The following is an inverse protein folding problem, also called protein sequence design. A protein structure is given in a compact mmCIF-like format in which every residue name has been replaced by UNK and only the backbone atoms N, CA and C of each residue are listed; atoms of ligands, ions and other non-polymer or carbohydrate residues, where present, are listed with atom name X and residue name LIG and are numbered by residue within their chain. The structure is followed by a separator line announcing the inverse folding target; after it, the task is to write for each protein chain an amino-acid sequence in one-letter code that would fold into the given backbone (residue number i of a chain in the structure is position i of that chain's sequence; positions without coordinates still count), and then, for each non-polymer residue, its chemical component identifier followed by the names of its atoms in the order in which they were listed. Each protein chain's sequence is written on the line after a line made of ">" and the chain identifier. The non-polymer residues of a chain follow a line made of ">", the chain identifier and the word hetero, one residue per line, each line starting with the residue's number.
data_IF_738102681200
#
_entry.id   IF_738102681200
#
_cell.length_a   1.000
_cell.length_b   1.000
_cell.length_c   1.000
_cell.angle_alpha   90.00
_cell.angle_beta   90.00
_cell.angle_gamma   90.00
#
_symmetry.space_group_name_H-M   'P 1'
#
loop_
_entity.id
_entity.type
_entity.pdbx_description
1 polymer ?
#
# COMPACT_ATOMS: atom_id res chain seq x y z
N UNK A 1 14.43 7.58 -5.79
CA UNK A 1 15.29 8.16 -4.50
C UNK A 1 15.84 7.65 -3.69
N UNK A 2 15.60 5.91 -3.52
CA UNK A 2 16.27 5.47 -2.60
C UNK A 2 18.12 5.49 -3.01
N UNK A 3 18.53 5.70 -4.25
CA UNK A 3 19.72 5.63 -4.32
C UNK A 3 20.77 7.20 -4.03
N UNK A 4 19.54 7.98 -3.41
CA UNK A 4 19.87 9.62 -3.20
C UNK A 4 19.71 9.87 -2.03
N UNK A 5 19.17 8.28 -0.83
CA UNK A 5 19.55 8.63 0.19
C UNK A 5 20.95 8.84 0.76
N UNK A 6 21.65 9.33 2.08
CA UNK A 6 22.91 8.91 2.35
C UNK A 6 23.41 7.69 2.43
N UNK A 7 24.89 7.67 2.29
CA UNK A 7 25.53 6.60 2.55
C UNK A 7 25.37 5.62 3.24
N UNK A 8 25.24 6.17 4.65
CA UNK A 8 25.18 5.55 6.34
C UNK A 8 23.81 5.46 6.61
N UNK A 9 22.75 5.78 5.81
CA UNK A 9 21.00 5.20 6.22
C UNK A 9 20.74 3.78 6.06
N UNK A 10 20.91 3.05 7.51
CA UNK A 10 20.55 1.95 7.36
C UNK A 10 19.15 1.18 7.38
N UNK A 11 18.31 2.05 7.47
CA UNK A 11 16.88 1.97 7.53
C UNK A 11 16.03 2.99 6.20
N UNK A 12 14.64 2.81 5.93
CA UNK A 12 14.02 3.51 4.86
C UNK A 12 12.40 3.30 5.56
N UNK A 13 12.16 4.31 6.10
CA UNK A 13 10.72 4.63 6.08
C UNK A 13 10.19 5.03 4.72
N UNK A 14 8.96 4.87 4.67
CA UNK A 14 7.77 5.45 3.52
C UNK A 14 6.44 5.56 4.22
N UNK A 15 5.95 6.75 4.07
CA UNK A 15 4.96 7.62 5.06
C UNK A 15 4.25 8.26 4.33
N UNK A 16 2.77 7.95 4.37
CA UNK A 16 1.97 8.74 3.19
C UNK A 16 1.76 10.14 4.48
N UNK A 17 1.44 11.37 3.37
CA UNK A 17 1.53 12.62 3.75
C UNK A 17 0.58 13.13 4.62
N UNK A 18 -0.10 12.45 4.80
CA UNK A 18 -1.64 12.69 5.85
C UNK A 18 -1.55 12.17 7.19
N UNK A 19 -0.48 11.46 7.75
CA UNK A 19 0.14 11.15 8.55
C UNK A 19 0.63 11.89 9.56
N UNK A 20 0.00 11.89 11.04
CA UNK A 20 0.63 12.53 12.47
C UNK A 20 1.00 11.53 12.96
N UNK A 21 2.40 11.83 13.48
CA UNK A 21 2.94 10.75 14.64
C UNK A 21 3.67 11.81 15.83
N UNK A 22 3.57 10.80 16.95
CA UNK A 22 4.10 11.45 17.57
C UNK A 22 5.62 11.67 18.14
N UNK A 23 6.23 12.74 18.58
CA UNK A 23 8.05 13.19 18.69
C UNK A 23 8.32 11.76 19.31
N UNK A 24 9.77 11.57 17.96
CA UNK A 24 10.33 10.52 18.37
C UNK A 24 10.12 9.31 18.09
N UNK A 25 9.41 9.05 16.90
CA UNK A 25 8.58 7.81 16.62
C UNK A 25 9.82 6.72 15.48
N UNK A 26 10.88 7.47 15.28
CA UNK A 26 12.26 6.73 14.50
C UNK A 26 12.33 5.67 15.69
N UNK A 27 12.44 6.29 16.99
CA UNK A 27 12.99 4.72 17.97
C UNK A 27 12.02 3.43 17.94
N UNK A 28 11.17 3.50 18.06
CA UNK A 28 10.24 2.36 18.28
C UNK A 28 10.21 1.59 17.17
N UNK A 29 10.25 2.41 15.45
CA UNK A 29 11.16 1.84 14.45
C UNK A 29 12.48 1.32 14.27
N UNK A 30 12.94 2.04 14.87
CA UNK A 30 14.54 1.18 14.58
C UNK A 30 14.66 0.22 15.51
N UNK A 31 14.16 -0.08 16.90
CA UNK A 31 13.56 -1.08 17.81
C UNK A 31 13.44 -2.62 16.87
N UNK A 32 11.94 -1.68 15.98
CA UNK A 32 10.93 -3.29 15.45
C UNK A 32 11.94 -3.73 14.16
N UNK A 33 12.76 -2.62 13.86
CA UNK A 33 13.34 -2.71 12.45
C UNK A 33 15.27 -4.03 12.84
N UNK A 34 15.47 -3.90 14.14
CA UNK A 34 16.64 -5.09 14.59
C UNK A 34 16.08 -6.22 14.55
N UNK A 35 15.06 -6.82 15.00
CA UNK A 35 14.03 -7.53 14.79
C UNK A 35 13.91 -8.20 13.61
N UNK A 36 12.92 -7.53 12.90
CA UNK A 36 12.48 -7.88 11.27
C UNK A 36 13.00 -7.14 10.12
N UNK A 37 13.13 -7.94 9.11
CA UNK A 37 13.72 -6.61 7.91
C UNK A 37 12.96 -5.91 7.51
N UNK A 38 11.46 -6.30 7.65
CA UNK A 38 10.08 -5.15 7.46
C UNK A 38 9.34 -4.85 8.32
N UNK A 39 8.29 -3.47 8.46
CA UNK A 39 7.99 -3.32 9.64
C UNK A 39 6.94 -2.26 9.15
N UNK A 40 5.82 -2.50 10.18
CA UNK A 40 4.86 -2.00 9.52
C UNK A 40 4.72 -0.79 10.73
N UNK A 41 4.75 0.48 10.24
CA UNK A 41 5.67 1.58 11.12
C UNK A 41 4.46 1.79 12.26
N UNK A 42 3.46 1.46 12.28
CA UNK A 42 2.24 1.22 13.30
C UNK A 42 1.44 0.32 13.75
N UNK A 43 0.98 0.48 15.15
CA UNK A 43 0.37 -0.72 15.49
C UNK A 43 -1.25 -0.33 15.37
N UNK A 44 -1.65 1.18 15.84
CA UNK A 44 -3.16 1.52 15.40
C UNK A 44 -3.15 2.89 15.50
N UNK A 45 -3.97 3.44 14.02
CA UNK A 45 -4.42 4.44 13.59
C UNK A 45 -5.81 4.78 14.03
N UNK A 46 -6.03 6.38 14.08
CA UNK A 46 -6.46 6.79 14.52
C UNK A 46 -7.14 7.91 13.28
N UNK A 47 -8.04 7.64 12.57
CA UNK A 47 -9.15 8.28 11.22
C UNK A 47 -9.83 9.30 12.00
N UNK A 48 -9.14 10.68 11.75
CA UNK A 48 -9.77 12.08 12.08
C UNK A 48 -11.14 12.36 10.85
N UNK A 49 -12.13 13.18 11.13
CA UNK A 49 -13.13 13.66 10.32
C UNK A 49 -12.14 15.01 10.33
N UNK A 50 -13.21 15.74 9.67
CA UNK A 50 -12.98 16.94 8.73
C UNK A 50 -12.71 18.21 9.71
N UNK A 51 -13.03 18.29 10.80
CA UNK A 51 -13.70 18.79 12.16
C UNK A 51 -12.29 18.69 13.23
N UNK A 52 -11.44 17.51 12.86
CA UNK A 52 -9.93 17.00 13.33
C UNK A 52 -10.40 16.07 14.52
N UNK A 53 -11.98 15.94 15.01
CA UNK A 53 -12.42 14.92 15.94
C UNK A 53 -11.75 13.04 15.20
N UNK A 54 -11.98 12.91 16.17
CA UNK A 54 -11.62 11.28 16.15
C UNK A 54 -13.29 10.63 15.88
N UNK A 55 -13.49 9.97 14.83
CA UNK A 55 -14.47 8.98 14.17
C UNK A 55 -13.82 7.44 14.16
N UNK A 56 -13.06 7.31 13.95
CA UNK A 56 -12.64 5.62 13.86
C UNK A 56 -11.16 5.52 14.03
N UNK A 57 -11.22 4.02 14.92
CA UNK A 57 -9.78 3.33 15.24
C UNK A 57 -9.59 2.34 14.50
N UNK A 58 -8.61 1.63 13.40
CA UNK A 58 -8.66 0.76 13.37
C UNK A 58 -6.69 0.52 14.02
N UNK A 59 -6.62 -1.20 13.35
CA UNK A 59 -5.16 -2.00 14.16
C UNK A 59 -4.60 -2.29 12.27
N UNK A 60 -3.27 -2.20 12.80
CA UNK A 60 -2.27 -2.34 11.80
C UNK A 60 -2.84 -3.97 11.18
N UNK A 61 -2.76 -4.52 10.00
CA UNK A 61 -2.54 -5.84 9.41
C UNK A 61 -1.79 -6.80 10.19
N UNK A 62 -0.58 -6.29 10.24
CA UNK A 62 0.76 -6.88 10.84
C UNK A 62 0.17 -7.59 12.25
N UNK A 63 -0.08 -6.02 12.92
CA UNK A 63 -0.55 -6.55 14.23
C UNK A 63 -1.66 -7.62 14.64
N UNK A 64 -2.84 -7.53 13.90
CA UNK A 64 -3.32 -8.50 13.98
C UNK A 64 -3.32 -9.72 13.15
N UNK A 65 -2.26 -10.09 12.37
CA UNK A 65 -1.60 -11.16 11.49
C UNK A 65 -0.70 -11.86 13.33
N UNK A 66 0.04 -10.91 13.07
CA UNK A 66 0.89 -11.28 14.98
C UNK A 66 0.03 -11.82 16.13
N UNK A 67 -1.34 -11.49 16.20
CA UNK A 67 -1.93 -11.62 17.31
C UNK A 67 -2.62 -13.22 16.88
N UNK A 68 -2.36 -13.56 15.84
CA UNK A 68 -2.95 -15.13 15.19
C UNK A 68 -3.63 -15.09 14.51
N UNK A 69 -4.47 -14.04 13.49
CA UNK A 69 -5.17 -13.69 12.81
C UNK A 69 -4.04 -14.58 11.35
N UNK A 70 -5.44 -15.37 10.36
CA UNK A 70 -4.42 -15.93 9.16
C UNK A 70 -4.36 -14.63 8.39
N UNK A 71 -2.97 -14.93 7.65
CA UNK A 71 -2.50 -13.89 6.91
C UNK A 71 -3.71 -13.27 5.42
N UNK A 72 -3.67 -14.56 5.16
CA UNK A 72 -4.35 -14.44 3.70
C UNK A 72 -5.78 -14.13 3.89
N UNK A 73 -6.70 -14.40 5.08
CA UNK A 73 -7.86 -13.50 5.42
C UNK A 73 -7.90 -12.26 5.70
N UNK A 74 -6.68 -11.49 6.14
CA UNK A 74 -6.96 -10.77 6.40
C UNK A 74 -6.27 -9.42 5.08
N UNK A 75 -5.41 -9.97 4.46
CA UNK A 75 -4.95 -10.00 3.15
C UNK A 75 -5.64 -10.05 1.98
N UNK A 76 -6.78 -11.04 2.16
CA UNK A 76 -7.55 -11.38 0.89
C UNK A 76 -8.80 -10.52 1.26
N UNK A 77 -8.77 -9.54 2.07
CA UNK A 77 -10.10 -8.61 2.40
C UNK A 77 -11.36 -9.14 2.83
N UNK A 78 -11.42 -10.37 4.14
CA UNK A 78 -12.37 -10.91 4.25
C UNK A 78 -12.86 -10.23 5.38
N UNK A 79 -11.51 -9.40 6.10
CA UNK A 79 -12.17 -9.39 7.87
C UNK A 79 -12.91 -7.84 7.59
N UNK A 80 -12.21 -7.03 6.36
CA UNK A 80 -12.62 -5.64 6.10
C UNK A 80 -14.09 -5.51 6.09
N UNK A 81 -14.68 -6.89 5.36
CA UNK A 81 -15.73 -7.12 5.06
C UNK A 81 -17.17 -7.23 5.96
N UNK A 82 -16.55 -7.85 7.07
CA UNK A 82 -17.10 -7.72 8.42
C UNK A 82 -16.84 -6.74 9.40
N UNK A 83 -16.75 -5.46 8.77
CA UNK A 83 -16.25 -4.60 9.90
C UNK A 83 -14.99 -4.53 10.45
N UNK A 84 -14.12 -5.13 10.79
CA UNK A 84 -12.56 -5.39 11.30
C UNK A 84 -11.67 -4.50 10.68
N UNK A 85 -11.04 -3.70 11.45
CA UNK A 85 -10.30 -2.40 10.86
C UNK A 85 -8.99 -2.89 10.97
N UNK A 86 -9.08 -3.77 9.89
CA UNK A 86 -7.61 -4.37 9.24
C UNK A 86 -7.00 -2.89 8.16
N UNK A 87 -5.83 -2.87 8.27
CA UNK A 87 -5.53 -1.65 7.86
C UNK A 87 -4.13 -1.88 7.54
N UNK A 88 -3.57 -2.54 5.75
CA UNK A 88 -1.96 -2.66 5.16
C UNK A 88 -1.47 -1.37 5.28
N UNK A 89 -1.96 -0.76 4.42
CA UNK A 89 -1.39 0.45 4.24
C UNK A 89 -0.99 1.62 5.07
N UNK A 90 -0.46 3.28 4.85
CA UNK A 90 -0.05 4.31 5.08
C UNK A 90 1.08 4.78 5.59
N UNK A 91 1.91 3.41 6.21
CA UNK A 91 3.52 3.75 6.67
C UNK A 91 3.95 2.53 7.00
N UNK A 92 5.15 2.42 6.47
CA UNK A 92 6.31 0.96 6.26
C UNK A 92 7.70 1.49 6.80
N UNK A 93 8.55 0.67 7.40
CA UNK A 93 9.86 0.62 7.07
C UNK A 93 10.82 -0.93 6.84
N UNK A 94 11.84 -0.19 6.32
CA UNK A 94 12.43 -1.83 6.05
C UNK A 94 13.95 -1.39 6.31
N UNK A 95 14.54 -2.57 6.31
CA UNK A 95 16.03 -2.15 6.14
C UNK A 95 16.47 -1.85 4.80
N UNK A 96 18.01 -1.10 4.51
CA UNK A 96 17.67 -0.47 3.23
C UNK A 96 18.57 -1.40 2.43
N UNK A 97 18.48 -2.78 2.70
CA UNK A 97 19.67 -3.50 1.65
C UNK A 97 18.43 -4.45 1.25
N UNK A 98 16.82 -4.43 1.93
CA UNK A 98 15.77 -5.14 1.25
C UNK A 98 15.38 -4.32 0.42
N UNK A 99 15.12 -2.94 0.63
CA UNK A 99 14.38 -1.98 -0.52
C UNK A 99 15.46 -1.89 -1.47
N UNK A 100 16.90 -1.74 -1.55
CA UNK A 100 17.44 -1.96 -2.42
C UNK A 100 17.82 -2.75 -3.52
N UNK A 101 17.57 -4.42 -2.63
CA UNK A 101 17.62 -5.55 -3.91
C UNK A 101 16.43 -5.77 -4.46
N UNK A 102 15.05 -5.06 -3.90
CA UNK A 102 13.91 -5.73 -4.41
C UNK A 102 13.14 -4.35 -4.70
N UNK A 103 13.26 -3.49 -4.57
CA UNK A 103 12.78 -1.99 -4.55
C UNK A 103 11.36 -2.26 -4.19
N UNK A 104 10.32 -1.60 -4.09
CA UNK A 104 8.60 -1.65 -3.94
C UNK A 104 7.83 -2.10 -5.43
N UNK A 105 6.93 -2.85 -4.91
CA UNK A 105 6.38 -3.65 -6.10
C UNK A 105 5.53 -2.02 -6.65
N UNK A 106 5.78 -1.45 -8.02
CA UNK A 106 5.19 -0.69 -8.75
C UNK A 106 3.82 -0.64 -9.79
N UNK A 107 3.50 -2.29 -9.86
CA UNK A 107 2.28 -2.23 -10.89
C UNK A 107 0.94 -1.84 -10.48
N UNK A 108 0.67 -1.70 -9.32
CA UNK A 108 -0.15 -1.32 -8.96
C UNK A 108 -1.47 0.21 -9.04
N UNK A 109 -1.58 0.74 -10.40
CA UNK A 109 -1.27 1.61 -10.67
C UNK A 109 -3.17 2.29 -10.49
N UNK A 110 -3.86 1.78 -9.45
CA UNK A 110 -4.81 2.15 -8.84
C UNK A 110 -4.94 2.27 -7.62
N UNK A 111 -4.10 1.50 -7.03
CA UNK A 111 -3.77 1.15 -5.28
C UNK A 111 -3.58 0.11 -5.05
N UNK A 112 -3.57 -0.32 -3.69
CA UNK A 112 -3.13 -1.55 -2.93
C UNK A 112 -2.02 -1.88 -3.22
N UNK A 113 -0.98 -1.42 -3.16
CA UNK A 113 0.22 -1.38 -3.32
C UNK A 113 0.65 -1.68 -2.01
N UNK A 114 0.19 -1.09 -0.77
CA UNK A 114 0.50 -1.96 0.50
C UNK A 114 0.19 -3.15 0.51
N UNK A 115 -0.90 -3.80 0.02
CA UNK A 115 -1.62 -5.05 0.30
C UNK A 115 -0.87 -6.00 -0.29
N UNK A 116 -0.28 -5.44 -1.64
CA UNK A 116 0.45 -6.46 -2.46
C UNK A 116 2.19 -6.97 -1.78
N UNK A 117 2.46 -5.40 -1.13
CA UNK A 117 3.87 -5.41 -0.22
C UNK A 117 3.53 -6.90 1.42
N UNK A 118 2.20 -6.46 1.94
CA UNK A 118 2.01 -6.93 3.10
C UNK A 118 2.12 -8.60 2.65
N UNK A 119 1.16 -9.13 1.44
CA UNK A 119 0.72 -10.21 1.12
C UNK A 119 2.05 -11.18 0.33
N UNK A 120 2.94 -10.36 -0.43
CA UNK A 120 4.35 -10.51 -0.78
C UNK A 120 5.16 -10.98 0.42
N UNK A 121 4.95 -10.39 1.44
CA UNK A 121 5.79 -10.53 2.33
C UNK A 121 5.83 -11.82 3.00
N UNK A 122 4.17 -12.21 3.52
CA UNK A 122 4.01 -13.58 4.19
C UNK A 122 3.68 -14.32 3.18
N UNK A 123 3.84 -14.03 1.84
CA UNK A 123 3.89 -15.18 0.63
C UNK A 123 2.04 -15.91 0.81
N UNK A 124 1.28 -15.12 1.02
CA UNK A 124 -0.17 -14.93 0.29
C UNK A 124 -0.64 -14.52 -0.89
N UNK A 125 0.39 -15.01 -2.04
CA UNK A 125 0.53 -14.33 -3.13
C UNK A 125 -1.32 -14.29 -3.57
N UNK A 126 -1.51 -15.36 -3.55
CA UNK A 126 -2.88 -15.91 -4.43
C UNK A 126 -4.35 -15.32 -3.99
N UNK A 127 -4.04 -14.33 -2.57
CA UNK A 127 -4.81 -13.74 -1.72
C UNK A 127 -5.26 -12.65 -2.53
N UNK A 128 -3.75 -11.66 -2.41
CA UNK A 128 -3.74 -10.70 -3.24
C UNK A 128 -4.45 -10.40 -4.93
N UNK A 129 -4.06 -11.53 -5.64
CA UNK A 129 -3.98 -11.82 -6.94
C UNK A 129 -5.57 -11.86 -7.50
N UNK A 130 -6.18 -12.53 -6.43
CA UNK A 130 -7.42 -12.74 -6.77
C UNK A 130 -8.65 -11.41 -6.26
N UNK A 131 -8.17 -10.40 -5.06
CA UNK A 131 -8.56 -9.42 -4.28
C UNK A 131 -8.68 -8.41 -5.47
N UNK A 132 -6.98 -8.24 -5.82
CA UNK A 132 -7.02 -7.53 -6.88
C UNK A 132 -7.40 -7.63 -8.62
N UNK A 133 -8.11 -8.75 -8.40
CA UNK A 133 -8.80 -9.23 -9.83
C UNK A 133 -7.61 -9.08 -10.84
N UNK A 134 -6.21 -9.50 -10.46
CA UNK A 134 -5.43 -9.59 -11.38
C UNK A 134 -5.25 -10.43 -12.71
N UNK A 135 -5.21 -10.11 -13.87
CA UNK A 135 -4.65 -11.29 -14.89
C UNK A 135 -3.64 -11.33 -15.22
N UNK A 136 -3.23 -12.61 -16.11
CA UNK A 136 -2.04 -13.38 -16.06
C UNK A 136 -0.95 -12.30 -16.17
N UNK A 137 -1.20 -11.31 -17.35
CA UNK A 137 -0.06 -10.51 -17.48
C UNK A 137 0.51 -9.62 -15.76
N UNK A 138 -0.62 -9.33 -14.92
CA UNK A 138 0.17 -8.45 -13.93
C UNK A 138 0.46 -9.46 -12.54
N UNK A 139 -0.22 -10.98 -12.52
CA UNK A 139 0.31 -11.73 -11.76
C UNK A 139 1.67 -11.93 -12.32
N UNK A 140 2.02 -12.45 -13.26
CA UNK A 140 3.26 -12.64 -13.60
C UNK A 140 4.18 -11.84 -13.24
N UNK A 141 3.74 -10.37 -13.35
CA UNK A 141 4.75 -9.42 -12.92
C UNK A 141 5.07 -9.01 -11.11
N UNK A 142 3.54 -9.30 -10.93
CA UNK A 142 3.68 -9.32 -9.51
C UNK A 142 4.59 -10.54 -9.18
N UNK A 143 4.55 -11.74 -9.11
CA UNK A 143 5.17 -13.06 -8.92
C UNK A 143 6.47 -13.20 -8.89
N UNK A 144 7.05 -12.34 -10.31
CA UNK A 144 8.28 -11.96 -10.12
C UNK A 144 8.86 -10.79 -9.51
N UNK A 145 8.04 -10.49 -8.76
CA UNK A 145 8.75 -9.48 -7.72
C UNK A 145 8.57 -9.88 -6.65
N UNK A 146 7.25 -10.43 -6.33
CA UNK A 146 7.03 -11.36 -4.49
C UNK A 146 7.36 -12.07 -4.17
N UNK A 147 7.77 -13.23 -4.84
CA UNK A 147 8.41 -14.07 -4.90
C UNK A 147 9.75 -14.20 -3.99
N UNK A 148 11.03 -13.63 -4.86
CA UNK A 148 12.40 -13.20 -4.38
C UNK A 148 12.11 -12.64 -3.33
N UNK A 149 11.41 -11.40 -2.83
CA UNK A 149 11.08 -10.70 -1.58
C UNK A 149 10.60 -11.11 -0.78
N UNK A 150 9.44 -12.46 -1.01
CA UNK A 150 9.23 -13.48 0.28
C UNK A 150 10.11 -14.43 1.12
N UNK A 151 11.20 -14.71 -0.44
CA UNK A 151 12.00 -14.87 0.20
C UNK A 151 13.40 -14.74 1.55
N UNK A 152 13.36 -13.58 0.73
CA UNK A 152 14.56 -13.25 1.50
C UNK A 152 13.75 -12.33 2.99
N UNK A 153 12.06 -12.10 3.15
CA UNK A 153 11.26 -11.58 4.23
C UNK A 153 11.40 -12.49 5.17
N UNK A 154 10.47 -13.72 4.07
CA UNK A 154 10.04 -15.31 5.07
C UNK A 154 9.12 -15.11 6.09
N UNK A 155 7.95 -14.16 6.11
CA UNK A 155 7.54 -13.57 6.94
C UNK A 155 7.41 -13.09 7.81
N UNK A 156 8.73 -12.60 8.46
CA UNK A 156 9.33 -11.88 9.67
C UNK A 156 9.26 -10.50 9.43
N UNK A 157 7.69 -9.89 9.97
CA UNK A 157 7.26 -8.79 9.90
C UNK A 157 7.21 -7.97 11.26
N UNK A 158 7.42 -7.36 11.34
CA UNK A 158 7.52 -6.31 12.80
C UNK A 158 6.35 -5.22 12.99
N UNK A 159 5.81 -5.17 13.65
CA UNK A 159 5.14 -3.93 13.86
C UNK A 159 5.75 -3.26 15.16
N UNK A 160 5.54 -1.54 14.52
CA UNK A 160 6.11 -0.78 15.66
C UNK A 160 4.87 -0.22 16.59
N UNK A 161 5.51 -0.46 17.77
CA UNK A 161 4.36 0.10 19.02
C UNK A 161 4.23 1.51 18.78
N UNK A 162 3.43 1.87 17.81
CA UNK A 162 3.31 3.23 17.86
C UNK A 162 1.50 3.87 17.39
N UNK A 163 1.03 4.28 17.77
CA UNK A 163 -0.10 5.23 17.50
C UNK A 163 -0.09 6.28 16.18
N UNK A 164 -1.05 6.44 15.63
CA UNK A 164 -0.76 7.61 14.57
C UNK A 164 -2.13 8.33 14.19
N UNK A 165 -2.29 9.61 13.48
CA UNK A 165 -3.35 10.18 13.46
C UNK A 165 -3.40 9.67 11.74
N UNK A 166 -4.85 9.71 11.20
CA UNK A 166 -4.33 10.04 9.82
C UNK A 166 -5.70 11.15 9.59
N UNK A 167 -5.21 12.38 8.97
CA UNK A 167 -5.73 12.64 8.91
C UNK A 167 -6.54 12.97 7.91
N UNK A 168 -8.11 14.36 7.66
CA UNK A 168 -8.96 14.06 6.46
C UNK A 168 -8.41 14.43 5.34
N UNK A 169 -8.96 13.81 4.00
CA UNK A 169 -8.90 14.06 3.07
C UNK A 169 -9.67 13.78 1.98
N UNK A 170 -11.07 13.74 2.55
CA UNK A 170 -12.29 13.30 1.55
C UNK A 170 -12.47 11.56 2.07
N UNK A 171 -13.76 11.66 1.74
CA UNK A 171 -14.92 10.26 2.38
C UNK A 171 -13.77 8.93 1.96
N UNK A 172 -13.79 8.34 2.44
CA UNK A 172 -13.56 6.81 2.23
C UNK A 172 -14.08 6.11 1.06
N UNK A 173 -15.68 5.99 1.18
CA UNK A 173 -16.57 5.62 0.33
C UNK A 173 -16.12 5.92 -1.34
N UNK A 174 -15.41 6.95 -1.55
CA UNK A 174 -15.03 8.13 -3.10
C UNK A 174 -13.96 7.04 -2.97
N UNK A 175 -12.94 6.56 -2.35
CA UNK A 175 -11.97 5.97 -3.03
C UNK A 175 -12.50 4.30 -3.37
N UNK A 176 -13.24 4.41 -3.56
CA UNK A 176 -13.93 3.00 -4.39
C UNK A 176 -12.86 1.64 -4.11
N UNK A 177 -12.81 1.42 -2.54
CA UNK A 177 -11.55 0.27 -2.47
C UNK A 177 -12.11 -1.04 -2.71
N UNK A 178 -13.83 -1.32 -2.89
CA UNK A 178 -14.22 -2.58 -3.17
C UNK A 178 -14.24 -2.88 -4.43
N UNK A 179 -14.57 -1.85 -5.61
CA UNK A 179 -14.50 -1.93 -7.11
C UNK A 179 -13.35 -1.57 -8.24
N UNK A 180 -12.19 -0.93 -7.12
CA UNK A 180 -11.53 0.27 -8.53
C UNK A 180 -10.83 -1.22 -9.10
N UNK A 181 -10.42 -2.02 -8.15
CA UNK A 181 -9.90 -3.18 -8.84
C UNK A 181 -10.77 -4.36 -10.41
N UNK A 182 -11.91 -4.31 -9.71
CA UNK A 182 -12.90 -4.57 -10.79
C UNK A 182 -12.86 -4.34 -11.74
N UNK A 183 -13.30 -2.80 -11.63
CA UNK A 183 -12.76 -1.89 -12.73
C UNK A 183 -12.07 -1.97 -13.79
N UNK A 184 -11.19 -2.12 -13.36
CA UNK A 184 -9.52 -2.02 -13.96
C UNK A 184 -9.69 -3.17 -14.53
N UNK A 185 -10.07 -4.45 -14.23
CA UNK A 185 -9.98 -5.64 -14.71
C UNK A 185 -10.77 -5.97 -16.37
N UNK A 186 -11.64 -4.87 -16.15
CA UNK A 186 -12.37 -4.61 -17.64
C UNK A 186 -11.80 -4.60 -18.57
N UNK A 187 -10.93 -3.78 -18.46
CA UNK A 187 -9.85 -2.92 -19.59
C UNK A 187 -8.67 -3.40 -19.81
N UNK A 188 -8.35 -5.12 -19.24
CA UNK A 188 -7.13 -5.85 -19.90
C UNK A 188 -5.49 -5.24 -19.43
N UNK A 189 -5.30 -4.41 -18.45
CA UNK A 189 -4.26 -3.75 -18.46
C UNK A 189 -3.09 -4.50 -18.25
N UNK A 190 -2.18 -4.39 -19.00
CA UNK A 190 -0.85 -4.96 -18.78
C UNK A 190 0.46 -4.07 -18.34
N UNK A 191 0.77 -4.30 -17.30
CA UNK A 191 2.43 -3.65 -16.78
C UNK A 191 3.15 -3.41 -17.39
N UNK A 192 3.24 -4.30 -18.64
CA UNK A 192 4.46 -4.63 -19.05
C UNK A 192 4.66 -3.69 -20.47
N UNK A 193 3.07 -3.48 -21.51
CA UNK A 193 3.13 -2.98 -22.21
C UNK A 193 2.16 -1.62 -21.83
N UNK A 194 1.43 -1.63 -21.28
CA UNK A 194 0.35 0.03 -20.96
C UNK A 194 1.23 0.97 -20.15
N UNK A 195 1.84 0.92 -19.51
CA UNK A 195 3.13 1.74 -18.37
C UNK A 195 4.88 1.58 -18.89
N UNK A 196 5.29 2.80 -18.86
CA UNK A 196 6.86 2.72 -18.70
C UNK A 196 7.11 3.88 -17.79
N UNK A 197 8.36 4.02 -17.15
CA UNK A 197 8.89 4.85 -17.02
C UNK A 197 9.64 6.21 -17.80
N UNK A 198 9.11 7.63 -17.11
CA UNK A 198 9.36 8.49 -17.79
C UNK A 198 11.22 9.16 -17.58
N UNK A 199 11.32 10.20 -17.82
CA UNK A 199 12.46 10.44 -17.74
C UNK A 199 13.24 10.94 -16.43
N UNK A 200 11.64 11.03 -15.77
CA UNK A 200 11.53 11.55 -14.22
C UNK A 200 11.32 10.60 -13.41
N UNK A 201 11.15 9.46 -13.78
CA UNK A 201 11.23 8.44 -13.15
C UNK A 201 9.62 8.08 -12.63
N UNK A 202 8.70 9.05 -13.10
CA UNK A 202 7.24 8.76 -13.11
C UNK A 202 6.55 7.87 -14.10
N UNK A 203 5.42 7.06 -14.10
CA UNK A 203 4.84 6.47 -14.94
C UNK A 203 4.13 7.02 -16.24
N UNK A 204 4.45 6.45 -17.54
CA UNK A 204 3.84 7.41 -18.41
C UNK A 204 2.97 6.19 -18.93
N UNK A 205 2.02 6.64 -19.89
CA UNK A 205 1.19 5.37 -20.59
C UNK A 205 2.18 5.23 -21.93
N UNK A 206 1.96 3.77 -22.04
CA UNK A 206 3.21 3.30 -23.21
C UNK A 206 1.98 3.20 -23.77
N UNK A 207 0.83 2.81 -23.90
CA UNK A 207 0.04 2.11 -25.06
C UNK A 207 -1.19 3.14 -25.37
N UNK A 208 -1.95 2.85 -26.32
CA UNK A 208 -3.24 3.24 -27.10
C UNK A 208 -4.19 2.80 -26.79
N UNK A 209 -4.55 2.79 -25.08
CA UNK A 209 -5.95 2.53 -24.43
C UNK A 209 -6.48 3.56 -24.13
N UNK A 210 -7.57 4.27 -24.97
CA UNK A 210 -8.20 5.48 -24.36
C UNK A 210 -9.17 5.69 -23.42
N UNK A 211 -9.95 4.25 -23.66
CA UNK A 211 -10.72 4.16 -22.52
C UNK A 211 -10.43 3.31 -21.17
N UNK A 212 -9.28 2.67 -21.08
CA UNK A 212 -8.44 2.39 -19.62
C UNK A 212 -7.73 3.49 -19.07
N UNK A 213 -7.22 5.06 -19.70
CA UNK A 213 -6.77 5.85 -19.62
C UNK A 213 -7.89 6.78 -19.04
N UNK A 214 -8.81 7.06 -19.37
CA UNK A 214 -10.20 8.04 -19.47
C UNK A 214 -10.82 7.17 -18.03
N UNK A 215 -10.84 5.60 -17.77
CA UNK A 215 -11.29 5.57 -16.50
C UNK A 215 -10.32 5.97 -15.17
N UNK A 216 -8.95 5.40 -15.39
CA UNK A 216 -7.99 6.32 -14.38
C UNK A 216 -8.04 7.66 -14.11
N UNK A 217 -8.45 8.34 -15.00
CA UNK A 217 -8.47 9.91 -14.58
C UNK A 217 -9.56 10.05 -14.12
N UNK A 218 -10.84 9.45 -14.32
CA UNK A 218 -12.33 9.66 -13.55
C UNK A 218 -12.12 9.05 -12.29
N UNK A 219 -11.11 7.91 -11.83
CA UNK A 219 -10.80 7.38 -10.80
C UNK A 219 -10.48 8.30 -9.94
N UNK A 220 -9.55 8.77 -10.15
CA UNK A 220 -8.91 9.49 -9.10
C UNK A 220 -9.50 10.80 -9.39
N UNK A 221 -10.01 11.48 -10.24
CA UNK A 221 -11.17 12.38 -9.91
C UNK A 221 -12.64 12.74 -8.74
N UNK A 222 -12.83 11.40 -9.14
CA UNK A 222 -13.84 10.46 -7.90
C UNK A 222 -13.18 10.83 -6.87
N UNK A 223 -12.01 10.03 -6.06
CA UNK A 223 -11.59 10.30 -4.92
C UNK A 223 -12.53 12.13 -4.07
N UNK A 224 -12.11 12.78 -4.67
CA UNK A 224 -12.62 13.88 -3.77
C UNK A 224 -11.83 14.46 -3.14
N UNK A 225 -10.51 14.18 -2.43
CA UNK A 225 -9.16 14.15 -1.93
C UNK A 225 -9.26 15.59 -1.02
N UNK A 226 -10.04 16.75 -1.94
CA UNK A 226 -9.74 17.57 -1.21
C UNK A 226 -11.08 18.24 -1.25
N UNK A 227 -12.30 17.54 -0.72
CA UNK A 227 -13.27 17.84 -0.15
C UNK A 227 -14.07 18.77 -1.35
N UNK A 228 -13.54 19.04 -2.43
CA UNK A 228 -14.41 20.01 -3.11
C UNK A 228 -14.59 19.39 -4.19
N UNK A 229 -15.54 19.39 -4.74
CA UNK A 229 -16.04 19.15 -6.15
C UNK A 229 -15.52 20.45 -7.34
N UNK A 230 -14.08 20.21 -7.66
CA UNK A 230 -13.97 21.19 -8.66
C UNK A 230 -14.66 20.70 -9.57
N UNK A 231 -15.38 22.42 -10.18
CA UNK A 231 -16.61 22.13 -11.44
C UNK A 231 -15.30 22.04 -12.82
N UNK A 232 -16.22 21.28 -13.92
CA UNK A 232 -15.84 20.44 -14.52
C UNK A 232 -15.33 21.32 -15.61
N UNK A 233 -13.99 20.97 -16.05
CA UNK A 233 -13.17 22.02 -16.88
C UNK A 233 -13.55 21.30 -18.53
#
# INVERSE_FOLDING_TARGET
>A
IIARLPADCTHIAWIDCDLVTAAGWAQPLARALAEAPLVQAYRQVQYLGPDGAAERVATSAVALINEGQAAAEILGGVTNRTGGAATPGMAWAARRDLITRHGLYDGCIIGGGDTALAAAAYGCFDAVTALHRMNASQQARYLAWAQPFHADVGGRIGVAALEVQHLWHGDLADRQAAERHARLAQHDFDPHCDIMPGRDGAWRWASDKPALHQMLADYFRARREDGVTLPAR
#
